data_IF_608822770962
#
_entry.id   IF_608822770962
#
_cell.length_a   1.000
_cell.length_b   1.000
_cell.length_c   1.000
_cell.angle_alpha   90.00
_cell.angle_beta   90.00
_cell.angle_gamma   90.00
#
_symmetry.space_group_name_H-M   'P 1'
#
loop_
_entity.id
_entity.type
_entity.pdbx_description
1 polymer ?
#
# COMPACT_ATOMS: atom_id res chain seq x y z
N UNK A 1 -25.02 22.56 -23.42
CA UNK A 1 -25.30 21.19 -22.68
C UNK A 1 -24.27 21.89 -20.76
N UNK A 2 -25.21 21.33 -20.09
CA UNK A 2 -24.31 21.30 -18.45
C UNK A 2 -23.11 20.38 -18.59
N UNK A 3 -21.78 20.75 -18.33
CA UNK A 3 -21.01 19.61 -18.23
C UNK A 3 -20.86 19.49 -16.91
N UNK A 4 -21.46 17.78 -16.81
CA UNK A 4 -21.78 17.06 -15.81
C UNK A 4 -20.02 17.42 -14.83
N UNK A 5 -20.48 17.72 -13.40
CA UNK A 5 -19.23 18.02 -12.78
C UNK A 5 -18.81 16.23 -12.24
N UNK A 6 -17.10 16.78 -12.70
CA UNK A 6 -16.50 15.70 -12.01
C UNK A 6 -16.39 15.24 -10.06
N UNK A 7 -16.48 14.56 -9.84
CA UNK A 7 -16.52 14.32 -8.40
C UNK A 7 -15.01 13.81 -7.87
N UNK A 8 -14.63 14.77 -6.73
CA UNK A 8 -13.67 15.02 -6.67
C UNK A 8 -13.44 14.54 -5.15
N UNK A 9 -12.46 13.66 -4.80
CA UNK A 9 -11.66 13.26 -3.74
C UNK A 9 -10.68 13.24 -3.26
N UNK A 10 -10.52 14.08 -2.15
CA UNK A 10 -8.93 14.22 -1.91
C UNK A 10 -8.73 12.84 -0.90
N UNK A 11 -7.03 13.03 -1.32
CA UNK A 11 -6.39 11.72 0.12
C UNK A 11 -5.40 12.04 0.58
N UNK A 12 -4.96 11.31 1.57
CA UNK A 12 -3.79 12.00 2.66
C UNK A 12 -3.57 10.88 3.74
N UNK A 13 -2.09 10.29 3.87
CA UNK A 13 -1.40 9.93 4.62
C UNK A 13 -0.76 11.06 5.85
N UNK A 14 -1.19 10.46 7.12
CA UNK A 14 -0.31 11.03 8.02
C UNK A 14 -0.32 10.25 9.42
N UNK A 15 0.11 10.83 10.77
CA UNK A 15 0.26 9.86 11.93
C UNK A 15 -0.41 11.01 12.52
N UNK A 16 -1.30 9.91 13.72
CA UNK A 16 -1.92 10.82 14.21
C UNK A 16 -0.94 10.91 15.57
N UNK A 17 -1.85 11.38 17.12
CA UNK A 17 -0.72 11.55 18.23
C UNK A 17 0.26 10.74 18.52
N UNK A 18 -0.58 9.37 18.62
CA UNK A 18 0.07 7.91 18.79
C UNK A 18 1.07 7.32 17.88
N UNK A 19 1.78 8.65 16.99
CA UNK A 19 2.34 8.25 15.78
C UNK A 19 2.47 7.40 15.41
N UNK A 20 0.95 6.44 15.45
CA UNK A 20 0.39 5.56 14.25
C UNK A 20 -0.30 6.21 12.92
N UNK A 21 0.52 4.96 11.87
CA UNK A 21 0.09 5.87 10.65
C UNK A 21 -1.96 5.30 10.13
N UNK A 22 -1.98 6.58 9.66
CA UNK A 22 -3.25 6.62 9.17
C UNK A 22 -3.64 7.32 7.36
N UNK A 23 -4.90 7.34 7.45
CA UNK A 23 -4.86 7.43 5.84
C UNK A 23 -6.47 7.79 5.48
N UNK A 24 -6.82 9.08 5.43
CA UNK A 24 -7.77 9.99 4.99
C UNK A 24 -7.94 10.03 3.71
N UNK A 25 -9.85 10.25 4.02
CA UNK A 25 -10.43 10.28 2.43
C UNK A 25 -11.24 11.27 2.59
N UNK A 26 -11.39 12.28 1.79
CA UNK A 26 -12.34 12.78 2.16
C UNK A 26 -13.26 13.46 0.48
N UNK A 27 -14.41 13.58 0.61
CA UNK A 27 -14.80 13.42 -0.55
C UNK A 27 -16.41 15.00 0.03
N UNK A 28 -15.90 16.34 -0.63
CA UNK A 28 -17.20 17.43 -0.66
C UNK A 28 -17.95 17.64 -1.36
N UNK A 29 -18.40 16.31 -2.11
CA UNK A 29 -19.71 16.68 -2.66
C UNK A 29 -20.47 15.71 -1.96
N UNK A 30 -20.59 14.92 -0.65
CA UNK A 30 -21.37 14.37 0.29
C UNK A 30 -20.74 14.96 1.93
N UNK A 31 -19.97 15.46 1.75
CA UNK A 31 -18.78 16.16 3.26
C UNK A 31 -19.11 14.74 3.56
N UNK A 32 -18.27 13.84 3.59
CA UNK A 32 -17.69 12.29 4.00
C UNK A 32 -16.16 12.31 3.96
N UNK A 33 -16.39 12.21 5.73
CA UNK A 33 -14.38 12.20 5.84
C UNK A 33 -14.34 10.27 6.25
N UNK A 34 -13.21 10.04 6.03
CA UNK A 34 -13.22 8.61 6.33
C UNK A 34 -11.65 8.45 6.27
N UNK A 35 -11.61 7.71 7.74
CA UNK A 35 -10.25 8.06 8.39
C UNK A 35 -9.90 6.37 8.83
N UNK A 36 -8.96 5.75 8.44
CA UNK A 36 -8.70 4.03 8.22
C UNK A 36 -7.32 4.30 9.13
N UNK A 37 -7.07 3.96 10.58
CA UNK A 37 -5.98 3.45 10.90
C UNK A 37 -5.37 2.17 10.15
N UNK A 38 -4.04 2.74 10.05
CA UNK A 38 -2.90 1.16 9.42
C UNK A 38 -2.44 0.45 10.51
N UNK A 39 -2.32 -0.60 10.08
CA UNK A 39 -2.00 -1.97 10.95
C UNK A 39 -0.78 -2.63 10.57
N UNK A 40 0.59 -2.42 11.58
CA UNK A 40 2.04 -2.83 11.11
C UNK A 40 2.42 -2.06 9.86
N UNK A 41 1.80 -1.07 9.70
CA UNK A 41 2.97 0.44 8.58
C UNK A 41 3.31 0.86 9.14
N UNK A 42 4.52 1.26 8.81
CA UNK A 42 6.12 2.27 9.39
C UNK A 42 6.10 2.90 8.45
N UNK A 43 6.06 2.96 7.50
CA UNK A 43 6.47 3.61 6.42
C UNK A 43 5.77 4.37 5.55
N UNK A 44 5.34 6.26 6.05
CA UNK A 44 5.04 6.95 5.30
C UNK A 44 4.47 6.90 3.48
N UNK A 45 5.61 6.30 2.50
CA UNK A 45 5.90 6.24 0.97
C UNK A 45 4.74 4.83 1.42
N UNK A 46 4.50 3.72 1.79
CA UNK A 46 3.49 2.92 1.76
C UNK A 46 2.12 3.55 2.21
N UNK A 47 1.84 4.14 3.36
CA UNK A 47 1.03 4.51 3.57
C UNK A 47 0.29 5.41 2.69
N UNK A 48 0.82 6.06 1.98
CA UNK A 48 0.23 7.10 0.72
C UNK A 48 0.08 6.47 -0.24
N UNK A 49 0.77 5.32 -0.52
CA UNK A 49 0.07 4.24 -1.26
C UNK A 49 -1.10 3.79 -1.23
N UNK A 50 -1.30 3.51 0.41
CA UNK A 50 -2.59 3.05 1.13
C UNK A 50 -3.80 4.18 0.78
N UNK A 51 -3.74 5.24 1.03
CA UNK A 51 -4.41 6.13 1.11
C UNK A 51 -5.16 6.58 -0.41
N UNK A 52 -4.37 6.33 -1.50
CA UNK A 52 -4.67 6.08 -2.66
C UNK A 52 -5.75 4.64 -2.89
N UNK A 53 -5.37 3.49 -2.40
CA UNK A 53 -5.86 2.30 -2.84
C UNK A 53 -7.36 2.00 -2.46
N UNK A 54 -7.67 2.88 -0.96
CA UNK A 54 -8.88 3.35 -0.05
C UNK A 54 -9.52 3.86 -1.00
N UNK A 55 -9.03 5.19 -1.65
CA UNK A 55 -10.27 5.82 -2.48
C UNK A 55 -10.64 4.97 -3.56
N UNK A 56 -9.70 4.04 -4.46
CA UNK A 56 -10.18 3.50 -5.61
C UNK A 56 -11.17 2.27 -5.03
N UNK A 57 -10.88 1.96 -3.85
CA UNK A 57 -12.12 1.42 -2.92
C UNK A 57 -13.30 1.48 -3.05
N UNK A 58 -13.33 2.97 -2.67
CA UNK A 58 -14.17 3.25 -2.11
C UNK A 58 -15.34 3.82 -3.09
N UNK A 59 -14.56 4.34 -4.39
CA UNK A 59 -14.72 4.28 -5.60
C UNK A 59 -15.75 3.69 -6.23
N UNK A 60 -15.50 2.07 -6.33
CA UNK A 60 -15.54 1.33 -6.64
C UNK A 60 -17.03 0.51 -6.28
N UNK A 61 -16.81 0.51 -4.47
CA UNK A 61 -17.91 0.04 -3.88
C UNK A 61 -19.28 1.13 -3.71
N UNK A 62 -18.70 1.95 -4.43
CA UNK A 62 -20.33 3.08 -4.42
C UNK A 62 -20.49 3.37 -5.88
N UNK A 63 -19.82 2.77 -6.92
CA UNK A 63 -20.53 3.04 -7.85
C UNK A 63 -19.77 3.99 -9.02
N UNK A 64 -19.19 5.30 -8.11
CA UNK A 64 -19.35 6.35 -8.35
C UNK A 64 -18.57 6.31 -10.21
N UNK A 65 -19.05 6.89 -10.80
CA UNK A 65 -18.85 7.54 -12.27
C UNK A 65 -18.13 8.75 -12.16
N UNK A 66 -17.02 8.95 -13.64
CA UNK A 66 -16.43 10.51 -13.49
C UNK A 66 -15.48 10.91 -12.25
N UNK A 67 -14.91 10.03 -11.43
CA UNK A 67 -14.47 10.59 -10.53
C UNK A 67 -12.77 11.10 -10.73
N UNK A 68 -12.25 11.75 -9.94
CA UNK A 68 -10.86 12.10 -9.99
C UNK A 68 -10.06 11.91 -8.52
N UNK A 69 -9.24 11.31 -8.19
CA UNK A 69 -8.28 11.43 -7.02
C UNK A 69 -7.30 12.47 -7.00
N UNK A 70 -7.53 13.22 -5.75
CA UNK A 70 -6.51 14.55 -5.48
C UNK A 70 -5.40 13.59 -4.16
N UNK A 71 -4.25 13.93 -4.85
CA UNK A 71 -3.29 13.20 -3.96
C UNK A 71 -1.94 14.27 -3.79
N UNK A 72 -1.26 14.60 -3.03
CA UNK A 72 0.16 15.41 -2.92
C UNK A 72 1.28 14.89 -2.68
N UNK A 73 1.18 13.30 -2.82
CA UNK A 73 2.62 12.34 -2.68
C UNK A 73 2.66 11.74 -4.02
N UNK A 74 3.49 12.69 -4.69
CA UNK A 74 3.96 12.70 -6.56
C UNK A 74 4.12 10.90 -6.69
N UNK A 75 4.63 10.46 -5.42
CA UNK A 75 5.55 9.34 -6.03
C UNK A 75 4.24 7.58 -5.99
N UNK A 76 3.69 8.26 -4.94
CA UNK A 76 2.28 7.51 -4.95
C UNK A 76 1.20 7.85 -6.38
N UNK A 77 1.29 9.23 -6.87
CA UNK A 77 0.49 9.26 -8.25
C UNK A 77 0.93 8.71 -9.14
N UNK A 78 2.31 8.54 -9.10
CA UNK A 78 3.38 7.98 -10.47
C UNK A 78 3.55 6.42 -10.27
N UNK A 79 3.13 5.69 -9.15
CA UNK A 79 3.50 4.54 -9.11
C UNK A 79 2.83 3.79 -10.20
N UNK A 80 3.32 3.26 -10.99
CA UNK A 80 2.96 2.11 -12.23
C UNK A 80 1.69 0.85 -12.00
N UNK A 81 1.43 0.53 -11.09
CA UNK A 81 0.57 -0.39 -10.67
C UNK A 81 -0.84 0.03 -10.23
N UNK A 82 -0.87 1.57 -9.45
CA UNK A 82 -1.65 2.18 -9.25
C UNK A 82 -2.57 3.22 -10.43
N UNK A 83 -1.24 3.55 -11.18
CA UNK A 83 -1.84 4.05 -12.25
C UNK A 83 -2.76 3.76 -13.58
N UNK A 84 -2.02 1.97 -13.82
CA UNK A 84 -2.68 0.96 -14.54
C UNK A 84 -4.18 0.64 -13.65
N UNK A 85 -4.11 1.06 -12.54
CA UNK A 85 -5.58 0.06 -11.97
C UNK A 85 -6.16 1.40 -12.03
N UNK A 86 -6.17 2.64 -11.95
CA UNK A 86 -6.69 4.01 -12.38
C UNK A 86 -7.29 3.76 -13.56
N UNK A 87 -6.36 3.72 -14.48
CA UNK A 87 -7.20 3.59 -16.03
C UNK A 87 -7.77 2.57 -16.26
N UNK A 88 -7.58 1.77 -16.34
CA UNK A 88 -8.86 0.30 -15.92
C UNK A 88 -9.96 0.39 -15.62
N UNK A 89 -10.41 1.51 -14.70
CA UNK A 89 -11.19 1.95 -14.00
C UNK A 89 -11.87 3.21 -14.13
N UNK A 90 -11.13 3.93 -14.93
CA UNK A 90 -11.44 5.12 -15.33
C UNK A 90 -11.41 6.29 -14.30
N UNK A 91 -10.82 5.82 -14.06
CA UNK A 91 -11.02 6.74 -12.47
C UNK A 91 -9.34 7.88 -12.91
N UNK A 92 -9.85 9.06 -12.66
CA UNK A 92 -8.41 10.02 -12.89
C UNK A 92 -7.71 10.22 -11.72
N UNK A 93 -6.66 9.87 -12.18
CA UNK A 93 -5.61 10.64 -10.56
C UNK A 93 -4.74 11.77 -10.86
N UNK A 94 -4.43 12.50 -10.15
CA UNK A 94 -3.67 13.76 -9.99
C UNK A 94 -3.05 14.46 -9.00
N UNK A 95 -1.77 14.72 -9.10
CA UNK A 95 -0.90 15.24 -7.95
C UNK A 95 -1.62 16.61 -8.07
N UNK A 96 -1.19 16.64 -6.56
CA UNK A 96 -1.62 18.17 -5.93
C UNK A 96 -0.78 19.11 -4.87
N UNK A 97 -0.42 20.10 -4.91
CA UNK A 97 0.51 20.66 -3.86
C UNK A 97 -0.12 20.37 -2.38
N UNK A 98 0.68 20.53 -1.40
CA UNK A 98 -0.07 20.27 -0.31
C UNK A 98 -1.01 21.11 0.68
N UNK A 99 -0.57 22.63 0.27
CA UNK A 99 -1.58 23.87 -0.10
C UNK A 99 -2.47 24.26 -0.37
N UNK A 100 -2.89 23.17 -0.99
CA UNK A 100 -3.84 22.99 -1.22
C UNK A 100 -5.31 21.80 -0.68
N UNK A 101 -4.52 20.99 -0.25
CA UNK A 101 -4.88 19.61 0.00
C UNK A 101 -4.93 19.64 2.07
N UNK A 102 -5.22 20.93 2.42
CA UNK A 102 -5.34 21.34 3.32
C UNK A 102 -6.33 20.10 4.51
N UNK A 103 -7.12 20.17 3.51
CA UNK A 103 -8.78 19.36 4.85
C UNK A 103 -8.23 18.28 4.78
N UNK A 104 -7.58 16.99 3.94
CA UNK A 104 -7.44 15.88 4.17
C UNK A 104 -5.94 15.73 4.82
N UNK A 105 -5.09 16.37 4.98
CA UNK A 105 -4.45 16.75 5.80
C UNK A 105 -4.65 16.54 7.85
N UNK A 106 -5.67 17.72 7.58
CA UNK A 106 -6.59 17.73 8.72
C UNK A 106 -6.67 16.10 9.15
N UNK A 107 -7.97 15.80 8.34
CA UNK A 107 -8.39 14.58 8.69
C UNK A 107 -7.57 13.40 8.86
N UNK A 108 -6.39 13.16 8.37
CA UNK A 108 -5.66 12.33 8.44
C UNK A 108 -5.10 11.96 10.01
N UNK A 109 -5.24 13.11 10.47
CA UNK A 109 -4.73 13.23 12.37
C UNK A 109 -5.72 12.69 13.14
N UNK A 110 -6.78 12.98 12.91
CA UNK A 110 -7.83 12.89 13.80
C UNK A 110 -7.81 11.49 14.15
N UNK A 111 -9.27 10.84 14.81
CA UNK A 111 -9.05 9.77 15.36
C UNK A 111 -10.01 8.62 14.64
N UNK A 112 -9.42 7.85 14.41
CA UNK A 112 -10.08 6.76 13.21
C UNK A 112 -11.32 6.31 13.59
N UNK A 113 -12.40 6.62 11.73
CA UNK A 113 -13.91 6.51 11.48
C UNK A 113 -14.02 5.25 11.07
N UNK A 114 -13.02 4.46 10.98
CA UNK A 114 -13.51 3.15 10.48
C UNK A 114 -12.95 2.10 11.28
N UNK A 115 -13.15 0.57 11.39
CA UNK A 115 -13.23 -0.34 11.96
C UNK A 115 -11.85 -1.26 11.32
N UNK A 116 -11.30 -2.06 11.85
CA UNK A 116 -10.24 -2.27 11.80
C UNK A 116 -10.03 -3.63 10.47
N UNK A 117 -11.55 -4.07 10.32
CA UNK A 117 -11.94 -4.78 9.04
C UNK A 117 -11.79 -4.10 7.67
N UNK A 118 -11.72 -2.59 7.98
CA UNK A 118 -11.62 -1.88 6.81
C UNK A 118 -10.23 -1.68 6.23
N UNK A 119 -9.57 -1.69 7.23
CA UNK A 119 -7.74 -1.53 7.08
C UNK A 119 -7.66 -3.33 6.28
N UNK A 120 -7.83 -4.16 7.19
CA UNK A 120 -7.53 -5.62 6.42
C UNK A 120 -8.17 -5.77 4.70
N UNK A 121 -9.17 -5.52 4.55
CA UNK A 121 -9.84 -5.12 3.17
C UNK A 121 -8.74 -4.56 2.12
N UNK A 122 -8.50 -3.37 2.74
CA UNK A 122 -7.56 -2.62 1.95
C UNK A 122 -6.15 -2.99 2.12
N UNK A 123 -5.64 -3.79 2.69
CA UNK A 123 -4.49 -4.80 3.26
C UNK A 123 -4.39 -5.28 1.87
N UNK A 124 -6.11 -6.67 2.33
CA UNK A 124 -5.63 -7.73 0.95
C UNK A 124 -5.90 -7.12 -0.42
N UNK A 125 -5.98 -5.80 -0.75
CA UNK A 125 -6.31 -5.37 -1.87
C UNK A 125 -4.95 -4.57 -2.34
N UNK A 126 -4.13 -4.06 -1.26
CA UNK A 126 -2.67 -3.46 -1.75
C UNK A 126 -2.09 -4.49 -2.01
N UNK A 127 -1.89 -6.29 -1.32
CA UNK A 127 -0.92 -7.00 -1.68
C UNK A 127 -1.39 -7.67 -2.67
N UNK A 128 -2.49 -7.53 -3.57
CA UNK A 128 -2.74 -8.16 -5.04
C UNK A 128 -2.39 -7.43 -6.14
N UNK A 129 -2.46 -6.09 -5.45
CA UNK A 129 -1.49 -4.68 -6.70
C UNK A 129 0.01 -4.67 -6.34
N UNK A 130 0.33 -5.11 -5.42
CA UNK A 130 1.67 -5.35 -5.05
C UNK A 130 2.45 -6.39 -4.27
N UNK A 131 2.18 -6.87 -5.25
CA UNK A 131 2.67 -8.79 -5.21
C UNK A 131 4.27 -9.12 -4.73
N UNK A 132 4.43 -9.19 -3.41
CA UNK A 132 5.51 -9.37 -2.83
C UNK A 132 6.76 -10.40 -3.64
N UNK A 133 7.69 -9.91 -4.40
CA UNK A 133 8.65 -11.15 -4.96
C UNK A 133 8.75 -11.98 -4.02
N UNK A 134 8.34 -13.58 -4.62
CA UNK A 134 8.32 -14.82 -3.72
C UNK A 134 9.63 -14.72 -4.43
N UNK A 135 10.53 -14.90 -3.24
CA UNK A 135 11.93 -15.06 -3.64
C UNK A 135 12.41 -16.87 -3.74
N UNK A 136 11.82 -17.15 -4.73
CA UNK A 136 12.70 -18.59 -4.88
C UNK A 136 14.05 -18.70 -4.27
N UNK A 137 13.69 -19.60 -3.27
CA UNK A 137 14.68 -20.32 -2.61
C UNK A 137 15.02 -21.70 -3.56
N UNK A 138 15.61 -21.00 -4.46
CA UNK A 138 16.83 -22.54 -5.52
C UNK A 138 16.98 -23.54 -4.53
N UNK A 139 16.73 -24.88 -4.77
CA UNK A 139 17.05 -25.59 -3.48
C UNK A 139 18.48 -25.94 -3.32
N UNK A 140 19.19 -25.77 -2.59
CA UNK A 140 20.32 -25.54 -1.95
C UNK A 140 20.79 -26.99 -2.69
N UNK A 141 21.64 -27.22 -3.42
CA UNK A 141 22.80 -28.44 -4.24
C UNK A 141 22.87 -28.90 -2.39
N UNK A 142 22.69 -29.93 -2.51
CA UNK A 142 22.78 -31.34 -1.21
C UNK A 142 24.38 -31.09 -1.61
N UNK A 143 25.38 -30.74 -1.28
CA UNK A 143 26.89 -30.97 -1.45
C UNK A 143 26.95 -32.82 -0.84
N UNK A 144 27.09 -33.49 -1.70
CA UNK A 144 27.58 -34.74 -1.35
C UNK A 144 28.73 -34.78 -0.45
N UNK A 145 28.60 -34.96 0.76
CA UNK A 145 30.07 -35.14 1.46
C UNK A 145 31.01 -36.63 1.01
N UNK A 146 31.78 -36.08 0.44
CA UNK A 146 32.63 -37.45 -0.11
C UNK A 146 33.68 -37.76 1.18
N UNK A 147 32.46 -39.08 2.59
CA UNK A 147 33.23 -39.44 2.95
C UNK A 147 35.05 -40.16 2.48
N UNK A 148 36.08 -39.36 2.98
CA UNK A 148 37.46 -40.12 3.33
C UNK A 148 37.09 -40.79 4.21
N UNK A 149 37.58 -42.36 3.27
CA UNK A 149 38.22 -43.21 4.07
C UNK A 149 40.00 -43.01 4.33
N UNK A 150 39.97 -43.15 5.35
CA UNK A 150 41.39 -43.07 6.10
C UNK A 150 41.87 -44.59 6.37
N UNK A 151 42.18 -45.67 5.74
CA UNK A 151 43.18 -46.69 5.88
C UNK A 151 44.40 -45.85 6.49
N UNK A 152 44.60 -46.27 8.02
CA UNK A 152 45.93 -46.04 8.68
C UNK A 152 46.78 -47.32 8.54
N UNK A 153 47.99 -47.21 7.32
CA UNK A 153 49.05 -48.74 7.48
C UNK A 153 49.40 -48.54 9.28
N UNK A 154 49.00 -49.76 9.34
CA UNK A 154 50.22 -50.22 10.87
C UNK A 154 51.53 -50.32 10.52
N UNK A 155 52.52 -49.89 11.62
CA UNK A 155 53.70 -50.03 12.04
C UNK A 155 54.62 -51.24 12.17
N UNK A 156 55.16 -51.73 11.78
CA UNK A 156 55.23 -53.68 12.21
C UNK A 156 56.51 -52.90 13.87
N UNK A 157 55.96 -53.87 14.95
CA UNK A 157 56.72 -53.24 15.86
C UNK A 157 58.09 -54.73 15.88
N UNK A 158 59.43 -54.30 15.77
CA UNK A 158 60.47 -55.03 16.06
C UNK A 158 60.43 -55.69 17.93
N UNK A 159 60.39 -56.60 18.30
CA UNK A 159 61.73 -57.43 19.39
C UNK A 159 61.52 -58.48 18.85
#
# INVERSE_FOLDING_TARGET
MAQEKRRIVYVDAGQNENKEFQIALFDPDINLTSIVKLINIDNNHIAEKYAVINAITYIKSKALKKTIILCDNEQAVRDGHIVNLCEKHKIKLSWIPREINIIADKVAKLTPTKKDDTFYTIDFIYDLIFPKKIEETQPKKVETETVKNNKTPQKPTKA
#
